data_IF_317524502157
#
_entry.id   IF_317524502157
#
_cell.length_a   1.000
_cell.length_b   1.000
_cell.length_c   1.000
_cell.angle_alpha   90.00
_cell.angle_beta   90.00
_cell.angle_gamma   90.00
#
_symmetry.space_group_name_H-M   'P 1'
#
loop_
_entity.id
_entity.type
_entity.pdbx_description
1 polymer ?
#
# COMPACT_ATOMS: atom_id res chain seq x y z
N UNK A 1 16.76 23.11 4.39
CA UNK A 1 16.39 22.80 5.33
C UNK A 1 16.25 21.01 4.95
N UNK A 2 16.38 20.49 4.07
CA UNK A 2 16.90 18.70 3.55
C UNK A 2 18.05 18.56 4.58
N UNK A 3 19.21 18.90 4.30
CA UNK A 3 20.44 18.69 4.61
C UNK A 3 20.55 18.79 6.42
N UNK A 4 19.84 20.13 7.05
CA UNK A 4 19.89 20.58 8.23
C UNK A 4 18.61 19.01 8.84
N UNK A 5 18.08 18.86 8.29
CA UNK A 5 16.96 17.70 8.96
C UNK A 5 18.12 16.22 8.91
N UNK A 6 18.68 15.86 8.03
CA UNK A 6 19.60 14.83 7.85
C UNK A 6 20.22 14.88 8.98
N UNK A 7 21.19 15.73 9.73
CA UNK A 7 22.14 16.26 10.38
C UNK A 7 21.15 16.46 11.99
N UNK A 8 20.24 16.36 12.40
CA UNK A 8 19.43 16.38 13.71
C UNK A 8 19.34 15.46 14.39
N UNK A 9 19.91 14.41 14.00
CA UNK A 9 20.02 12.46 14.61
C UNK A 9 18.67 12.89 15.44
N UNK A 10 18.42 12.91 17.07
CA UNK A 10 17.90 12.90 17.73
C UNK A 10 17.60 14.06 18.61
N UNK A 11 17.97 15.55 18.18
CA UNK A 11 17.79 16.44 19.21
C UNK A 11 16.93 17.40 17.72
N UNK A 12 15.63 17.44 17.40
CA UNK A 12 15.05 17.64 16.43
C UNK A 12 14.34 19.54 16.94
N UNK A 13 13.97 19.57 18.72
CA UNK A 13 14.33 20.93 18.75
C UNK A 13 15.30 21.94 18.77
N UNK A 14 16.65 21.48 18.57
CA UNK A 14 17.51 22.34 18.49
C UNK A 14 17.73 23.20 17.16
N UNK A 15 17.04 22.72 16.06
CA UNK A 15 17.47 23.51 14.89
C UNK A 15 16.28 24.16 14.65
N UNK A 16 14.90 23.90 15.50
CA UNK A 16 13.81 25.18 15.43
C UNK A 16 14.51 26.41 14.90
N UNK A 17 15.00 26.86 15.93
CA UNK A 17 15.35 28.60 15.36
C UNK A 17 15.90 28.18 14.17
N UNK A 18 17.00 27.50 13.01
CA UNK A 18 17.28 27.80 12.05
C UNK A 18 16.17 27.62 10.94
N UNK A 19 15.38 26.36 11.40
CA UNK A 19 14.11 26.49 10.47
C UNK A 19 13.43 27.52 10.24
N UNK A 20 13.24 28.15 11.70
CA UNK A 20 12.09 29.27 11.57
C UNK A 20 13.37 30.46 10.39
N UNK A 21 14.34 30.60 10.41
CA UNK A 21 15.02 31.64 9.54
C UNK A 21 15.20 31.05 8.38
N UNK A 22 15.51 30.06 8.10
CA UNK A 22 15.16 29.25 6.76
C UNK A 22 13.43 28.98 5.86
N UNK A 23 13.05 29.23 6.95
CA UNK A 23 10.94 29.09 6.77
C UNK A 23 10.90 30.71 5.81
N UNK A 24 11.39 31.86 6.59
CA UNK A 24 11.34 32.96 5.96
C UNK A 24 11.42 33.39 4.62
N UNK A 25 12.46 32.33 4.24
CA UNK A 25 12.84 32.61 2.66
C UNK A 25 12.01 32.67 1.95
N UNK A 26 11.31 31.27 2.09
CA UNK A 26 9.75 30.54 1.27
C UNK A 26 8.99 31.65 0.62
N UNK A 27 8.59 32.36 1.25
CA UNK A 27 7.47 33.65 0.87
C UNK A 27 8.10 34.28 -0.23
N UNK A 28 9.91 34.65 -0.32
CA UNK A 28 10.30 35.86 -0.98
C UNK A 28 10.51 34.83 -2.09
N UNK A 29 10.75 33.30 -2.52
CA UNK A 29 10.81 32.41 -3.15
C UNK A 29 9.45 32.73 -4.37
N UNK A 30 8.39 32.67 -3.61
CA UNK A 30 7.26 32.73 -3.97
C UNK A 30 6.68 31.18 -3.60
N UNK A 31 7.38 30.95 -2.52
CA UNK A 31 7.13 29.08 -2.64
C UNK A 31 6.05 28.96 -1.31
N UNK A 32 4.72 28.22 -1.76
CA UNK A 32 3.68 27.76 -1.04
C UNK A 32 4.00 26.67 -0.73
N UNK A 33 3.21 26.22 0.62
CA UNK A 33 3.50 25.18 1.71
C UNK A 33 2.74 24.27 0.64
N UNK A 34 1.49 24.24 -0.06
CA UNK A 34 0.58 23.83 -1.21
C UNK A 34 1.35 23.25 -2.15
N UNK A 35 2.07 24.32 -2.71
CA UNK A 35 2.57 23.82 -4.14
C UNK A 35 4.19 23.41 -4.04
N UNK A 36 4.55 23.11 -2.72
CA UNK A 36 5.83 22.56 -2.10
C UNK A 36 5.34 20.91 -2.06
N UNK A 37 4.10 21.01 -1.49
CA UNK A 37 3.63 19.88 -1.75
C UNK A 37 3.22 19.29 -2.47
N UNK A 38 2.66 19.57 -3.52
CA UNK A 38 2.29 18.99 -5.04
C UNK A 38 3.06 18.72 -5.55
N UNK A 39 4.24 19.48 -5.65
CA UNK A 39 5.38 19.57 -6.24
C UNK A 39 5.72 20.91 -7.39
N UNK A 40 4.31 21.12 -7.45
CA UNK A 40 3.82 22.38 -8.38
C UNK A 40 5.42 23.58 -8.75
N UNK A 41 5.39 24.10 -7.13
CA UNK A 41 6.57 25.12 -7.22
C UNK A 41 7.72 24.72 -7.32
N UNK A 42 8.14 23.02 -7.26
CA UNK A 42 9.49 22.41 -7.32
C UNK A 42 9.59 21.92 -8.52
N UNK A 43 8.67 22.17 -9.68
CA UNK A 43 8.73 21.59 -11.23
C UNK A 43 9.14 22.87 -11.74
N UNK A 44 8.59 23.76 -11.45
CA UNK A 44 8.70 25.65 -11.73
C UNK A 44 10.11 25.35 -11.45
N UNK A 45 10.37 25.76 -10.12
CA UNK A 45 11.82 26.23 -10.25
C UNK A 45 12.97 25.10 -10.78
N UNK A 46 12.94 23.87 -11.26
CA UNK A 46 13.60 22.86 -11.63
C UNK A 46 14.08 23.16 -12.95
N UNK A 47 12.46 23.58 -13.88
CA UNK A 47 12.56 23.89 -14.97
C UNK A 47 13.25 25.23 -15.45
N UNK A 48 13.33 26.21 -14.70
CA UNK A 48 13.75 27.89 -14.84
C UNK A 48 15.84 27.36 -14.78
N UNK A 49 15.76 26.58 -13.54
CA UNK A 49 16.96 26.24 -13.57
C UNK A 49 17.80 25.45 -14.51
N UNK A 50 17.26 24.56 -15.37
CA UNK A 50 17.38 23.60 -16.53
C UNK A 50 18.00 24.01 -17.82
N UNK A 51 16.74 25.39 -17.97
CA UNK A 51 16.80 26.49 -19.07
C UNK A 51 17.86 27.26 -18.97
N UNK A 52 18.70 27.50 -17.85
CA UNK A 52 19.84 28.30 -17.75
C UNK A 52 21.07 27.50 -17.76
N UNK A 53 21.12 26.24 -17.20
CA UNK A 53 22.49 25.30 -16.85
C UNK A 53 22.48 24.42 -17.70
N UNK A 54 22.66 24.79 -19.51
CA UNK A 54 22.84 23.59 -20.44
C UNK A 54 24.20 22.87 -20.62
N UNK A 55 25.38 23.18 -19.66
CA UNK A 55 26.51 23.17 -20.37
C UNK A 55 27.54 22.33 -18.80
N UNK A 56 26.89 22.35 -17.20
CA UNK A 56 27.72 21.14 -16.58
C UNK A 56 26.06 20.31 -15.74
N UNK A 57 26.00 19.11 -16.25
CA UNK A 57 24.96 18.52 -16.14
C UNK A 57 25.05 17.95 -15.08
N UNK A 58 26.59 17.14 -14.65
CA UNK A 58 26.72 15.96 -13.18
C UNK A 58 26.99 16.50 -12.47
N UNK A 59 27.26 17.56 -11.82
CA UNK A 59 27.69 18.04 -10.61
C UNK A 59 26.07 18.56 -10.10
N UNK A 60 25.77 19.30 -10.85
CA UNK A 60 24.59 20.00 -10.67
C UNK A 60 22.83 19.23 -10.33
N UNK A 61 23.21 17.80 -10.80
CA UNK A 61 22.44 16.57 -10.76
C UNK A 61 22.51 15.95 -9.56
N UNK A 62 23.61 16.21 -8.49
CA UNK A 62 23.71 15.66 -6.97
C UNK A 62 22.73 17.15 -5.84
N UNK A 63 23.15 18.25 -6.47
CA UNK A 63 22.04 18.88 -5.58
C UNK A 63 20.68 19.20 -5.71
N UNK A 64 20.55 18.86 -6.97
CA UNK A 64 18.77 18.20 -7.50
C UNK A 64 17.98 17.48 -6.58
N UNK A 65 18.74 16.41 -5.97
CA UNK A 65 18.81 14.82 -5.44
C UNK A 65 17.84 15.78 -4.38
N UNK A 66 18.27 16.62 -3.67
CA UNK A 66 17.57 17.07 -2.18
C UNK A 66 16.00 17.76 -2.29
N UNK A 67 15.87 18.09 -3.77
CA UNK A 67 14.89 19.21 -3.74
C UNK A 67 13.08 18.56 -3.46
N UNK A 68 13.36 17.36 -3.87
CA UNK A 68 11.88 17.26 -3.66
C UNK A 68 11.89 16.49 -1.81
N UNK A 69 12.75 16.04 -1.30
CA UNK A 69 12.87 15.77 -0.19
C UNK A 69 12.77 17.23 0.97
N UNK A 70 13.75 18.20 0.54
CA UNK A 70 13.98 20.02 0.88
C UNK A 70 12.21 20.02 1.18
N UNK A 71 11.76 20.10 -0.54
CA UNK A 71 10.26 20.98 -0.07
C UNK A 71 9.72 20.07 1.26
N UNK A 72 9.50 19.11 0.69
CA UNK A 72 8.38 18.17 1.90
C UNK A 72 8.93 18.55 3.14
N UNK A 73 9.95 18.45 3.28
CA UNK A 73 10.39 18.63 4.90
C UNK A 73 10.03 19.79 5.53
N UNK A 74 10.03 20.99 4.37
CA UNK A 74 9.25 22.56 4.74
C UNK A 74 8.37 22.40 5.24
N UNK A 75 7.39 21.92 4.54
CA UNK A 75 5.48 21.67 5.38
C UNK A 75 5.96 20.76 6.28
N UNK A 76 6.35 19.84 6.65
CA UNK A 76 6.78 19.09 7.76
C UNK A 76 7.36 19.67 9.09
N UNK A 77 8.35 20.77 8.86
CA UNK A 77 8.76 21.55 9.80
C UNK A 77 7.93 22.38 10.37
N UNK A 78 6.95 23.26 9.20
CA UNK A 78 5.96 23.79 9.80
C UNK A 78 4.73 23.14 10.94
N UNK A 79 4.71 22.21 10.06
CA UNK A 79 3.33 21.54 11.10
C UNK A 79 3.72 20.99 12.21
N UNK A 80 5.25 21.00 12.54
CA UNK A 80 5.88 20.62 13.87
C UNK A 80 5.87 21.53 14.79
N UNK A 81 5.62 22.56 14.27
CA UNK A 81 6.38 24.62 14.78
C UNK A 81 5.62 25.11 13.83
N UNK A 82 4.57 25.85 15.15
CA UNK A 82 4.07 27.24 14.67
C UNK A 82 4.72 27.90 14.53
N UNK A 83 5.72 28.50 15.21
CA UNK A 83 6.67 29.18 14.69
C UNK A 83 7.52 29.21 12.99
N UNK A 84 7.69 27.98 12.62
CA UNK A 84 7.94 27.73 11.61
C UNK A 84 6.78 27.85 10.42
N UNK A 85 5.61 27.70 10.65
CA UNK A 85 4.43 28.24 10.07
C UNK A 85 4.26 29.74 9.64
N UNK A 86 4.49 30.27 10.89
CA UNK A 86 4.38 31.76 10.97
C UNK A 86 5.16 32.43 9.94
N UNK A 87 6.89 32.10 10.29
CA UNK A 87 7.83 32.39 9.33
C UNK A 87 7.37 32.17 7.44
N UNK A 88 6.43 31.35 7.24
CA UNK A 88 5.86 31.41 6.00
C UNK A 88 4.76 32.56 5.46
N UNK A 89 3.64 32.58 6.75
CA UNK A 89 2.73 33.32 6.93
C UNK A 89 1.53 32.16 6.16
N UNK A 90 2.07 30.55 6.36
CA UNK A 90 1.06 30.03 5.68
C UNK A 90 -0.14 29.70 7.10
N UNK A 91 -0.77 28.94 6.97
CA UNK A 91 -1.54 28.88 8.04
C UNK A 91 -2.22 26.80 7.53
N UNK A 92 -1.53 25.96 7.99
CA UNK A 92 -1.21 24.54 8.08
C UNK A 92 -2.98 24.36 7.71
N UNK A 93 -4.14 24.85 8.69
CA UNK A 93 -5.31 23.96 8.61
C UNK A 93 -5.90 24.31 7.11
N UNK A 94 -5.61 25.72 6.71
CA UNK A 94 -6.05 25.77 5.08
C UNK A 94 -5.23 24.89 4.83
N UNK A 95 -3.50 24.58 4.34
CA UNK A 95 -3.17 23.57 3.96
C UNK A 95 -3.96 22.14 3.54
N UNK A 96 -4.28 21.55 5.06
CA UNK A 96 -4.82 20.49 5.57
C UNK A 96 -6.47 20.47 4.72
N UNK A 97 -6.77 21.20 5.06
CA UNK A 97 -8.63 21.05 3.87
C UNK A 97 -8.59 21.42 2.60
N UNK A 98 -7.37 22.14 2.26
CA UNK A 98 -7.19 21.30 0.42
C UNK A 98 -7.18 20.59 0.04
N UNK A 99 -5.98 20.28 0.49
CA UNK A 99 -5.51 18.73 0.82
C UNK A 99 -7.05 17.62 0.66
N UNK A 100 -7.96 17.51 1.98
CA UNK A 100 -8.73 16.62 1.95
C UNK A 100 -9.65 16.83 0.61
N UNK A 101 -9.83 18.38 0.54
CA UNK A 101 -10.92 18.85 -1.08
C UNK A 101 -10.44 18.15 -2.09
N UNK A 102 -9.38 18.41 -2.22
CA UNK A 102 -8.63 18.00 -3.56
C UNK A 102 -8.23 16.30 -4.01
N UNK A 103 -8.66 15.96 -4.25
CA UNK A 103 -7.73 13.93 -4.44
C UNK A 103 -6.41 14.41 -5.61
N UNK A 104 -6.45 15.09 -6.34
CA UNK A 104 -5.22 15.89 -7.15
C UNK A 104 -4.62 16.14 -6.20
N UNK A 105 -4.43 16.92 -5.69
CA UNK A 105 -3.37 17.47 -4.98
C UNK A 105 -3.38 16.40 -3.94
N UNK A 106 -3.89 15.72 -3.25
CA UNK A 106 -3.26 14.80 -2.42
C UNK A 106 -2.70 13.68 -2.77
N UNK A 107 -2.86 13.44 -3.83
CA UNK A 107 -2.65 12.17 -4.16
C UNK A 107 -0.95 12.90 -4.89
N UNK A 108 -0.66 13.77 -4.88
CA UNK A 108 0.82 14.51 -5.26
C UNK A 108 1.58 14.82 -4.25
N UNK A 109 0.68 15.80 -3.33
CA UNK A 109 1.05 15.83 -1.76
C UNK A 109 1.79 14.41 -1.03
N UNK A 110 1.25 13.16 -1.25
CA UNK A 110 1.15 11.48 -1.07
C UNK A 110 2.48 11.59 -1.52
N UNK A 111 2.62 11.78 -2.85
CA UNK A 111 3.78 11.35 -4.12
C UNK A 111 5.17 11.76 -3.42
N UNK A 112 5.20 13.27 -2.81
CA UNK A 112 6.06 14.00 -2.23
C UNK A 112 6.88 13.55 -1.51
N UNK A 113 5.80 13.70 -0.08
CA UNK A 113 6.24 13.14 1.20
C UNK A 113 6.94 11.64 1.31
N UNK A 114 6.43 10.80 0.33
CA UNK A 114 7.58 9.72 0.04
C UNK A 114 9.03 9.71 -0.01
N UNK A 115 9.61 10.88 -0.36
CA UNK A 115 10.59 11.45 -0.45
C UNK A 115 11.24 11.21 1.07
N UNK A 116 10.75 11.37 1.94
CA UNK A 116 11.09 11.61 3.81
C UNK A 116 11.05 10.29 4.45
N UNK A 117 10.20 9.56 3.60
CA UNK A 117 9.77 8.28 4.34
C UNK A 117 10.44 7.27 3.66
N UNK A 118 10.46 7.41 2.32
CA UNK A 118 12.34 6.54 1.50
C UNK A 118 13.26 6.35 2.37
N UNK A 119 13.44 7.55 2.94
CA UNK A 119 14.99 8.60 2.88
C UNK A 119 15.68 7.64 4.34
N UNK A 120 16.53 6.67 3.71
CA UNK A 120 17.15 6.05 5.08
C UNK A 120 17.85 6.48 6.54
N UNK A 121 18.17 7.70 5.82
CA UNK A 121 19.13 8.03 7.32
C UNK A 121 17.95 9.37 7.34
N UNK A 122 16.71 9.61 7.66
CA UNK A 122 15.80 10.07 8.29
C UNK A 122 15.31 9.94 9.64
N UNK A 123 15.45 11.12 10.43
CA UNK A 123 14.90 10.58 11.85
C UNK A 123 13.42 10.35 11.92
N UNK A 124 13.25 9.09 12.69
CA UNK A 124 11.98 8.34 12.60
C UNK A 124 10.79 9.44 13.16
N UNK A 125 11.42 10.44 14.01
CA UNK A 125 10.50 11.37 14.57
C UNK A 125 10.35 12.29 13.65
N UNK A 126 10.68 12.42 12.52
CA UNK A 126 9.86 13.16 11.16
C UNK A 126 9.52 12.71 10.35
N UNK A 127 10.06 11.20 10.16
CA UNK A 127 8.77 10.14 9.56
C UNK A 127 7.25 10.21 9.88
N UNK A 128 7.41 10.21 11.48
CA UNK A 128 5.93 9.82 12.19
C UNK A 128 5.72 10.84 12.41
N UNK A 129 6.00 12.31 12.34
CA UNK A 129 5.08 13.52 11.64
C UNK A 129 4.41 13.31 10.24
N UNK A 130 5.18 12.33 9.55
CA UNK A 130 4.63 12.54 8.01
C UNK A 130 3.46 11.61 8.02
N UNK A 131 3.93 10.42 8.62
CA UNK A 131 2.66 9.28 8.77
C UNK A 131 1.36 10.09 9.31
N UNK A 132 1.72 10.65 10.31
CA UNK A 132 0.09 11.29 11.09
C UNK A 132 -0.13 12.34 10.12
N UNK A 133 0.49 13.29 9.31
CA UNK A 133 0.00 13.74 8.27
C UNK A 133 -0.72 13.70 7.19
N UNK A 134 -0.27 12.17 6.71
CA UNK A 134 -1.04 10.99 5.66
C UNK A 134 -2.14 10.83 6.34
N UNK A 135 -2.53 10.44 8.18
CA UNK A 135 -3.59 10.38 8.28
C UNK A 135 -4.44 11.27 8.40
N UNK A 136 -3.74 12.51 8.20
CA UNK A 136 -5.22 13.75 8.56
C UNK A 136 -5.58 14.23 7.39
N UNK A 137 -4.57 13.65 5.96
CA UNK A 137 -5.00 14.20 4.77
C UNK A 137 -5.80 13.43 3.57
N UNK A 138 -5.73 11.95 4.06
CA UNK A 138 -6.29 10.86 3.88
C UNK A 138 -7.79 10.31 4.09
N UNK A 139 -8.74 11.40 3.58
CA UNK A 139 -10.19 10.65 3.97
C UNK A 139 -10.63 9.11 4.80
N UNK A 140 -10.76 9.20 5.75
CA UNK A 140 -11.62 7.44 5.82
C UNK A 140 -12.67 7.35 5.13
N UNK A 141 -13.44 8.44 4.56
CA UNK A 141 -14.25 8.15 3.71
C UNK A 141 -14.40 8.93 2.52
N UNK A 142 -14.27 8.77 1.17
CA UNK A 142 -13.70 9.33 -0.10
C UNK A 142 -15.05 9.72 -0.69
N UNK A 143 -14.59 11.21 -0.70
CA UNK A 143 -16.39 11.39 -1.28
C UNK A 143 -17.03 11.31 -2.50
N UNK A 144 -18.70 10.49 -2.00
CA UNK A 144 -18.93 10.10 -2.89
C UNK A 144 -19.40 10.47 -4.14
N UNK A 145 -18.98 12.46 -4.10
CA UNK A 145 -19.29 12.82 -5.35
C UNK A 145 -17.39 13.55 -6.24
N UNK A 146 -16.73 12.40 -6.61
CA UNK A 146 -16.29 12.79 -7.87
C UNK A 146 -17.39 12.31 -9.15
N UNK A 147 -17.84 13.67 -9.18
CA UNK A 147 -19.14 14.07 -10.46
C UNK A 147 -17.87 14.47 -11.54
N UNK A 148 -18.01 13.89 -12.54
CA UNK A 148 -17.50 14.04 -14.40
C UNK A 148 -16.12 14.89 -14.28
N UNK A 149 -15.09 14.22 -14.00
CA UNK A 149 -13.68 14.28 -15.25
C UNK A 149 -12.98 12.86 -14.96
N UNK A 150 -13.01 12.75 -16.19
CA UNK A 150 -12.10 11.35 -16.28
C UNK A 150 -11.01 12.03 -16.09
N UNK A 151 -10.12 12.19 -14.68
CA UNK A 151 -9.27 12.23 -14.30
C UNK A 151 -8.18 11.33 -14.95
N UNK A 152 -7.53 11.25 -16.01
CA UNK A 152 -6.47 10.19 -16.11
C UNK A 152 -5.29 9.99 -14.70
N UNK A 153 -5.80 9.04 -14.17
CA UNK A 153 -5.28 9.04 -12.75
C UNK A 153 -3.97 7.68 -13.13
N UNK A 154 -3.62 7.67 -14.49
CA UNK A 154 -2.75 6.82 -14.49
C UNK A 154 -1.56 7.41 -14.59
N UNK A 155 -1.12 9.17 -14.51
CA UNK A 155 0.07 9.72 -14.22
C UNK A 155 0.49 9.52 -12.94
N UNK A 156 -0.38 9.36 -11.78
CA UNK A 156 -0.41 9.69 -10.67
C UNK A 156 0.56 7.50 -10.25
N UNK A 157 -0.07 7.07 -10.92
CA UNK A 157 -0.02 5.92 -10.17
C UNK A 157 1.59 5.08 -10.27
N UNK A 158 2.57 5.59 -10.86
CA UNK A 158 3.94 4.91 -9.92
C UNK A 158 4.56 6.09 -9.44
N UNK A 159 3.93 7.15 -8.38
CA UNK A 159 4.30 7.64 -7.94
C UNK A 159 3.72 7.20 -6.73
N UNK A 160 2.50 6.62 -6.29
CA UNK A 160 1.29 6.50 -5.21
C UNK A 160 1.79 4.95 -5.16
N UNK A 161 2.42 4.42 -6.45
CA UNK A 161 2.75 3.21 -6.21
C UNK A 161 4.70 2.66 -5.01
N UNK A 162 4.94 3.60 -5.20
CA UNK A 162 6.49 3.94 -4.76
C UNK A 162 6.26 4.63 -3.08
N UNK A 163 4.96 5.57 -3.12
CA UNK A 163 4.67 6.19 -2.01
C UNK A 163 4.01 4.89 -0.74
N UNK A 164 3.10 4.38 -1.30
CA UNK A 164 2.67 2.86 -0.71
C UNK A 164 3.78 2.13 -0.43
N UNK A 165 4.77 1.38 -0.88
CA UNK A 165 6.14 1.05 -0.86
C UNK A 165 6.91 1.53 0.66
N UNK A 166 7.07 3.01 0.03
CA UNK A 166 7.84 4.17 1.57
C UNK A 166 6.68 3.36 2.89
N UNK A 167 5.41 3.29 2.24
CA UNK A 167 4.46 3.75 3.93
C UNK A 167 4.62 1.64 4.31
N UNK A 168 5.06 1.07 3.94
CA UNK A 168 5.31 -0.15 3.99
C UNK A 168 6.26 -0.54 4.24
N UNK A 169 7.79 0.12 4.12
CA UNK A 169 8.80 0.13 4.64
C UNK A 169 8.60 0.50 6.32
N UNK A 170 7.93 1.80 6.43
CA UNK A 170 7.70 2.49 7.96
C UNK A 170 6.91 1.04 9.01
N UNK A 171 6.14 0.65 8.20
CA UNK A 171 5.39 -0.42 8.76
C UNK A 171 6.31 -1.83 9.13
N UNK A 172 7.19 -2.04 8.39
CA UNK A 172 8.46 -3.30 8.32
C UNK A 172 9.30 -2.51 10.14
N UNK A 173 9.53 -1.34 9.07
CA UNK A 173 11.08 -1.17 9.79
C UNK A 173 11.35 -0.07 11.22
N UNK A 174 10.11 0.74 11.09
CA UNK A 174 10.06 1.47 12.47
C UNK A 174 9.98 1.08 14.08
N UNK A 175 10.32 1.65 14.79
CA UNK A 175 10.91 1.05 15.60
C UNK A 175 9.66 1.03 16.93
N UNK A 176 9.18 2.01 16.89
CA UNK A 176 8.05 2.56 18.14
C UNK A 176 6.95 1.32 16.97
N UNK A 177 5.57 0.81 18.24
CA UNK A 177 4.69 -0.02 17.13
C UNK A 177 3.66 1.18 17.07
N UNK A 178 3.71 2.54 17.74
CA UNK A 178 2.42 3.30 17.35
C UNK A 178 2.99 4.17 16.37
N UNK A 179 3.87 3.87 15.66
CA UNK A 179 4.27 4.85 14.33
C UNK A 179 4.17 3.46 12.95
N UNK A 180 4.18 2.36 13.73
CA UNK A 180 4.05 1.04 12.65
C UNK A 180 2.23 1.33 12.70
N UNK A 181 1.26 1.13 13.26
CA UNK A 181 0.50 1.08 13.56
C UNK A 181 -0.19 2.09 12.18
N UNK A 182 0.12 3.37 13.14
CA UNK A 182 -0.23 4.70 12.05
C UNK A 182 0.26 4.26 10.72
N UNK A 183 1.02 4.25 10.64
CA UNK A 183 1.48 3.75 8.66
C UNK A 183 1.05 2.48 8.21
N UNK A 184 0.38 1.25 9.07
CA UNK A 184 -0.27 0.52 8.54
C UNK A 184 -2.06 1.52 8.45
N UNK A 185 -2.43 2.18 9.19
CA UNK A 185 -3.41 2.88 8.95
C UNK A 185 -3.56 3.85 7.87
N UNK A 186 -2.62 4.35 7.29
CA UNK A 186 -2.23 5.41 6.57
C UNK A 186 -1.95 4.59 5.41
N UNK A 187 -1.46 3.34 4.73
CA UNK A 187 -1.17 2.31 3.86
C UNK A 187 -2.77 2.41 3.48
N UNK A 188 -4.47 1.99 4.82
CA UNK A 188 -5.60 1.86 4.25
C UNK A 188 -5.85 3.01 3.81
N UNK A 189 -6.18 4.17 4.24
CA UNK A 189 -6.45 5.23 3.54
C UNK A 189 -6.16 6.00 2.38
N UNK A 190 -4.54 5.62 2.23
CA UNK A 190 -4.16 6.27 0.82
C UNK A 190 -4.53 4.98 -0.13
N UNK A 191 -4.98 3.60 -0.02
CA UNK A 191 -5.50 2.80 -0.96
C UNK A 191 -6.72 2.99 -1.11
N UNK A 192 -7.61 2.93 -0.24
CA UNK A 192 -9.01 3.77 -0.17
C UNK A 192 -8.91 4.68 -1.29
N UNK A 193 -8.22 5.72 -0.96
CA UNK A 193 -8.25 7.07 -1.55
C UNK A 193 -7.98 7.00 -3.64
N UNK A 194 -7.23 5.20 -3.56
CA UNK A 194 -7.20 4.86 -5.15
C UNK A 194 -8.57 4.48 -5.53
N UNK A 195 -8.98 4.39 -7.20
CA UNK A 195 -9.96 3.91 -7.58
C UNK A 195 -10.18 2.70 -8.18
N UNK A 196 -11.14 2.26 -7.53
CA UNK A 196 -11.38 0.53 -7.37
C UNK A 196 -10.74 0.03 -8.28
N UNK A 197 -10.88 -0.10 -10.01
CA UNK A 197 -10.26 -0.30 -10.77
C UNK A 197 -8.65 -0.52 -10.84
N UNK A 198 -8.04 0.58 -9.79
CA UNK A 198 -6.80 0.43 -9.87
C UNK A 198 -6.41 0.02 -8.73
N UNK A 199 -6.74 -0.35 -7.51
CA UNK A 199 -6.52 -1.22 -6.19
C UNK A 199 -5.99 -2.02 -6.42
N UNK A 200 -6.67 -2.86 -7.23
CA UNK A 200 -6.06 -4.21 -7.45
C UNK A 200 -4.53 -4.53 -7.83
N UNK A 201 -4.14 -3.57 -8.70
CA UNK A 201 -3.25 -3.18 -9.42
C UNK A 201 -1.85 -2.80 -8.64
N UNK A 202 -2.53 -2.05 -7.86
CA UNK A 202 -1.32 -1.33 -6.80
C UNK A 202 -0.95 -2.40 -5.51
N UNK A 203 -1.95 -2.97 -5.00
CA UNK A 203 -1.31 -4.30 -4.36
C UNK A 203 -0.64 -5.23 -4.95
N UNK A 204 -1.10 -5.74 -6.45
CA UNK A 204 -0.64 -6.47 -7.10
C UNK A 204 1.27 -6.02 -7.30
N UNK A 205 1.58 -4.99 -7.15
CA UNK A 205 2.68 -4.03 -7.73
C UNK A 205 3.39 -3.97 -6.56
N UNK A 206 2.42 -3.38 -5.16
CA UNK A 206 3.47 -3.94 -3.66
C UNK A 206 4.09 -5.20 -3.64
N UNK A 207 3.40 -6.12 -3.64
CA UNK A 207 3.58 -7.92 -3.37
C UNK A 207 4.28 -8.34 -3.96
N UNK A 208 4.63 -7.84 -5.59
CA UNK A 208 5.75 -8.06 -6.34
C UNK A 208 7.41 -7.42 -6.21
N UNK A 209 7.32 -6.26 -5.66
CA UNK A 209 8.24 -5.46 -4.82
C UNK A 209 9.00 -5.65 -3.40
N UNK A 210 8.22 -6.22 -2.77
CA UNK A 210 8.49 -6.51 -1.19
C UNK A 210 8.99 -8.13 -1.05
N UNK A 211 10.05 -7.98 0.22
CA UNK A 211 10.54 -9.60 0.25
C UNK A 211 10.13 -10.03 1.28
N UNK A 212 9.22 -9.20 1.76
CA UNK A 212 8.49 -9.61 3.29
C UNK A 212 7.49 -10.07 3.10
N UNK A 213 7.40 -11.75 3.30
CA UNK A 213 6.39 -12.53 3.52
C UNK A 213 5.59 -11.99 4.55
N UNK A 214 5.22 -11.85 5.69
CA UNK A 214 4.62 -10.80 6.06
C UNK A 214 3.82 -9.64 5.63
N UNK A 215 4.53 -8.90 5.32
CA UNK A 215 3.55 -7.69 4.42
C UNK A 215 2.91 -7.89 3.19
N UNK A 216 3.74 -9.34 2.46
CA UNK A 216 2.75 -9.62 1.60
C UNK A 216 1.35 -10.23 2.48
N UNK A 217 1.11 -10.88 2.97
CA UNK A 217 0.21 -11.50 4.33
C UNK A 217 -0.64 -10.41 4.31
N UNK A 218 -0.43 -9.07 4.85
CA UNK A 218 -1.12 -7.86 5.46
C UNK A 218 -1.38 -7.33 4.13
N UNK A 219 -0.89 -7.39 2.57
CA UNK A 219 -1.59 -6.83 1.84
C UNK A 219 -2.66 -7.87 1.16
N UNK A 220 -2.59 -9.17 0.91
CA UNK A 220 -3.63 -9.67 0.85
C UNK A 220 -4.73 -10.08 2.04
N UNK A 221 -4.51 -9.63 2.90
CA UNK A 221 -5.48 -9.40 3.83
C UNK A 221 -6.59 -8.63 3.81
N UNK A 222 -6.05 -6.89 3.39
CA UNK A 222 -6.46 -6.03 2.76
C UNK A 222 -7.83 -6.15 1.17
N UNK A 223 -7.02 -7.09 0.90
CA UNK A 223 -7.92 -7.72 -0.47
C UNK A 223 -9.12 -8.12 0.22
N UNK A 224 -8.83 -9.38 0.94
CA UNK A 224 -9.63 -10.12 1.25
C UNK A 224 -11.12 -9.49 1.65
N UNK A 225 -10.56 -8.36 2.80
CA UNK A 225 -11.24 -7.33 3.99
C UNK A 225 -11.96 -6.51 2.66
N UNK A 226 -11.35 -6.05 1.83
CA UNK A 226 -12.40 -5.18 0.66
C UNK A 226 -13.14 -6.08 -0.06
N UNK A 227 -13.22 -7.55 -0.52
CA UNK A 227 -14.19 -7.86 -1.06
C UNK A 227 -15.22 -8.60 -0.37
N UNK A 228 -14.95 -8.87 1.03
CA UNK A 228 -15.64 -8.99 1.92
C UNK A 228 -17.03 -7.95 2.54
N UNK A 229 -16.51 -6.50 2.13
CA UNK A 229 -16.79 -5.68 2.12
C UNK A 229 -18.06 -5.00 1.15
N UNK A 230 -17.70 -5.47 -0.19
CA UNK A 230 -18.33 -5.40 -1.44
C UNK A 230 -19.19 -6.43 -1.36
N UNK A 231 -19.74 -7.83 -0.77
CA UNK A 231 -20.26 -8.80 -0.90
C UNK A 231 -21.13 -8.61 0.28
N UNK A 232 -20.81 -7.90 1.37
CA UNK A 232 -21.92 -7.15 2.29
C UNK A 232 -22.74 -6.15 2.09
N UNK A 233 -22.00 -5.42 1.04
CA UNK A 233 -22.92 -4.23 0.87
C UNK A 233 -23.82 -4.77 -0.76
N UNK A 234 -23.25 -5.61 -1.53
CA UNK A 234 -24.39 -6.62 -2.59
C UNK A 234 -25.49 -6.73 -1.70
N UNK A 235 -25.29 -7.55 -0.50
CA UNK A 235 -26.18 -8.03 0.13
C UNK A 235 -27.46 -7.47 1.01
N UNK A 236 -26.74 -6.45 1.18
CA UNK A 236 -27.36 -5.26 1.70
C UNK A 236 -28.48 -4.64 0.92
N UNK A 237 -27.94 -4.06 -0.34
CA UNK A 237 -29.23 -4.20 -1.24
C UNK A 237 -29.99 -4.97 -2.28
N UNK A 238 -29.51 -5.59 -2.02
CA UNK A 238 -31.01 -6.93 -2.56
C UNK A 238 -31.80 -6.93 -1.46
N UNK A 239 -31.27 -6.76 -0.33
CA UNK A 239 -32.55 -7.00 1.07
C UNK A 239 -33.41 -5.52 1.28
N UNK A 240 -32.78 -4.40 0.26
CA UNK A 240 -33.49 -3.08 0.31
C UNK A 240 -34.45 -2.92 -1.39
N UNK A 241 -34.35 -3.81 -1.80
CA UNK A 241 -34.88 -3.42 -3.71
C UNK A 241 -36.16 -4.09 -3.20
N UNK A 242 -37.20 -3.95 -2.44
CA UNK A 242 -38.46 -4.23 -3.15
C UNK A 242 -39.07 -2.72 -3.50
N UNK A 243 -38.39 -1.66 -3.57
CA UNK A 243 -38.54 -0.21 -3.85
C UNK A 243 -37.62 0.54 -4.46
N UNK A 244 -37.41 1.07 -5.92
CA UNK A 244 -36.60 1.82 -6.57
C UNK A 244 -35.65 1.66 -7.19
N UNK A 245 -36.20 0.63 -8.18
CA UNK A 245 -35.16 0.52 -9.46
C UNK A 245 -35.44 1.72 -9.89
N UNK A 246 -34.25 2.42 -10.44
CA UNK A 246 -33.98 3.97 -11.84
C UNK A 246 -33.11 4.72 -11.06
N UNK A 247 -32.12 5.15 -11.58
CA UNK A 247 -31.21 6.32 -11.43
C UNK A 247 -29.71 5.92 -10.28
N UNK A 248 -29.07 4.91 -10.17
CA UNK A 248 -27.49 5.03 -10.04
C UNK A 248 -26.61 3.91 -10.34
N UNK A 249 -26.98 3.74 -11.51
CA UNK A 249 -25.46 2.49 -12.25
C UNK A 249 -24.65 3.17 -12.04
N UNK A 250 -23.58 3.71 -11.10
CA UNK A 250 -22.20 4.02 -10.68
C UNK A 250 -21.20 2.87 -10.96
N UNK A 251 -20.86 2.85 -12.23
CA UNK A 251 -20.43 1.98 -12.53
C UNK A 251 -19.50 1.59 -12.05
N UNK A 252 -18.64 1.30 -10.38
CA UNK A 252 -18.11 0.88 -10.22
C UNK A 252 -17.67 -0.09 -10.04
N UNK A 253 -16.56 -0.57 -10.70
CA UNK A 253 -15.61 -1.57 -11.64
C UNK A 253 -15.56 -2.55 -9.68
N UNK A 254 -15.72 -3.98 -9.74
CA UNK A 254 -15.76 -4.45 -8.64
C UNK A 254 -14.46 -5.70 -8.49
N UNK A 255 -14.19 -5.40 -7.60
CA UNK A 255 -13.04 -6.15 -7.33
C UNK A 255 -13.17 -7.34 -7.43
N UNK A 256 -14.07 -8.47 -7.70
CA UNK A 256 -14.37 -9.87 -7.93
C UNK A 256 -13.74 -9.69 -9.23
N UNK A 257 -12.63 -9.74 -9.57
CA UNK A 257 -12.28 -10.22 -11.04
C UNK A 257 -11.29 -11.43 -11.01
N UNK A 258 -10.46 -11.93 -12.41
CA UNK A 258 -9.78 -12.84 -12.07
C UNK A 258 -8.22 -12.31 -11.17
N UNK A 259 -8.19 -11.41 -11.47
CA UNK A 259 -6.78 -10.40 -10.94
C UNK A 259 -6.74 -10.94 -9.93
N UNK A 260 -7.83 -11.40 -8.96
CA UNK A 260 -7.93 -11.81 -7.43
C UNK A 260 -6.66 -13.59 -7.43
N UNK A 261 -7.45 -14.10 -8.37
CA UNK A 261 -6.69 -15.48 -8.52
C UNK A 261 -5.06 -14.97 -8.58
N UNK A 262 -4.82 -14.13 -9.91
CA UNK A 262 -3.29 -13.98 -9.46
C UNK A 262 -2.45 -13.69 -8.41
N UNK A 263 -2.92 -12.78 -7.71
CA UNK A 263 -2.27 -12.67 -6.51
C UNK A 263 -2.08 -14.01 -5.61
N UNK A 264 -3.02 -15.07 -5.70
CA UNK A 264 -3.53 -16.20 -4.79
C UNK A 264 -1.77 -16.94 -5.91
N UNK A 265 -2.11 -16.91 -6.97
CA UNK A 265 -0.22 -17.63 -7.90
C UNK A 265 0.78 -17.13 -7.61
N UNK A 266 0.45 -15.97 -7.75
CA UNK A 266 1.59 -14.61 -7.29
C UNK A 266 3.16 -15.49 -6.36
N UNK A 267 2.09 -15.66 -5.03
CA UNK A 267 2.81 -16.76 -3.54
C UNK A 267 3.01 -17.76 -3.81
N UNK A 268 1.84 -18.99 -4.23
CA UNK A 268 1.76 -19.76 -4.70
C UNK A 268 2.62 -20.55 -5.32
N UNK A 269 2.95 -20.21 -6.43
CA UNK A 269 3.71 -20.58 -7.50
C UNK A 269 4.83 -18.73 -7.74
N UNK A 270 6.18 -18.85 -7.01
CA UNK A 270 6.84 -17.52 -6.96
C UNK A 270 7.12 -17.57 -8.51
N UNK A 271 7.60 -16.20 -9.21
CA UNK A 271 7.66 -16.17 -10.19
C UNK A 271 9.32 -16.97 -11.10
N UNK A 272 9.84 -16.38 -9.95
CA UNK A 272 11.30 -17.16 -9.75
C UNK A 272 11.84 -18.79 -9.97
N UNK A 273 10.39 -19.46 -10.47
CA UNK A 273 10.39 -20.82 -10.34
C UNK A 273 10.21 -21.38 -9.12
N UNK A 274 9.97 -22.67 -8.76
CA UNK A 274 9.51 -23.58 -8.16
C UNK A 274 8.71 -23.49 -6.53
N UNK A 275 8.68 -24.02 -5.55
CA UNK A 275 8.02 -23.81 -4.11
C UNK A 275 7.98 -22.66 -3.63
N UNK A 276 6.68 -22.29 -2.64
CA UNK A 276 7.90 -20.77 -1.42
C UNK A 276 8.61 -21.82 -0.93
N UNK A 277 9.24 -20.94 -0.31
CA UNK A 277 10.71 -21.49 0.87
C UNK A 277 10.12 -21.45 2.13
N UNK A 278 10.17 -22.76 2.81
CA UNK A 278 9.23 -22.64 4.13
C UNK A 278 10.96 -22.85 5.16
N UNK A 279 11.03 -22.22 6.35
CA UNK A 279 9.79 -21.98 7.13
C UNK A 279 9.65 -19.84 6.70
N UNK A 280 10.46 -19.58 5.84
CA UNK A 280 10.07 -17.91 5.57
C UNK A 280 8.90 -17.71 5.34
N UNK A 281 8.31 -17.82 4.20
CA UNK A 281 7.23 -17.71 3.73
C UNK A 281 5.72 -18.41 4.24
N UNK A 282 5.72 -18.82 5.50
CA UNK A 282 4.96 -19.35 6.19
C UNK A 282 3.37 -18.46 6.05
N UNK A 283 3.55 -16.94 6.31
CA UNK A 283 2.70 -16.25 6.84
C UNK A 283 1.99 -15.54 5.28
N UNK A 284 2.48 -15.13 4.24
CA UNK A 284 2.34 -15.24 2.89
C UNK A 284 1.92 -16.31 2.37
N UNK A 285 2.13 -17.65 2.44
CA UNK A 285 1.62 -18.93 1.96
C UNK A 285 -0.05 -19.05 2.53
N UNK A 286 -0.02 -19.08 4.11
CA UNK A 286 -0.63 -19.07 4.90
C UNK A 286 -2.40 -18.11 4.51
N UNK A 287 -2.12 -16.61 4.14
CA UNK A 287 -2.76 -15.46 3.66
C UNK A 287 -3.24 -15.89 2.12
N UNK A 288 -2.45 -16.47 1.42
CA UNK A 288 -2.83 -16.68 0.23
C UNK A 288 -3.85 -17.93 0.33
N UNK A 289 -3.45 -18.98 0.81
CA UNK A 289 -5.15 -20.31 1.00
C UNK A 289 -6.11 -19.01 1.67
N UNK A 290 -5.88 -18.85 2.28
CA UNK A 290 -6.99 -18.52 2.94
C UNK A 290 -7.78 -17.62 2.01
N UNK A 291 -7.31 -16.32 1.32
CA UNK A 291 -7.82 -15.62 0.42
C UNK A 291 -8.89 -16.75 -0.81
N UNK A 292 -7.76 -17.51 -0.94
CA UNK A 292 -8.37 -19.00 -1.85
C UNK A 292 -9.60 -19.35 -1.46
N UNK A 293 -9.17 -19.96 -0.43
CA UNK A 293 -10.71 -20.34 0.35
C UNK A 293 -12.01 -19.39 0.16
N UNK A 294 -11.36 -18.60 1.21
CA UNK A 294 -12.43 -16.75 1.26
C UNK A 294 -13.03 -16.85 -0.51
N UNK A 295 -12.41 -16.88 -1.49
CA UNK A 295 -13.33 -16.48 -2.49
C UNK A 295 -14.27 -18.12 -3.19
N UNK A 296 -13.56 -18.87 -3.29
CA UNK A 296 -13.79 -20.33 -3.65
C UNK A 296 -15.43 -20.79 -2.31
N UNK A 297 -15.31 -20.65 -1.23
CA UNK A 297 -16.54 -20.54 -0.66
C UNK A 297 -17.58 -19.20 -0.97
N UNK A 298 -16.99 -18.07 -0.89
CA UNK A 298 -18.06 -16.79 -1.10
C UNK A 298 -19.09 -16.75 -2.47
N UNK A 299 -17.97 -17.26 -3.50
CA UNK A 299 -18.23 -17.53 -5.24
C UNK A 299 -19.53 -18.40 -5.06
N UNK A 300 -19.23 -19.78 -4.43
CA UNK A 300 -19.47 -21.45 -4.16
C UNK A 300 -21.61 -21.23 -3.37
N UNK A 301 -21.33 -20.10 -2.48
CA UNK A 301 -22.32 -19.44 -1.73
C UNK A 301 -23.39 -18.57 -2.21
N UNK A 302 -22.72 -17.72 -3.04
CA UNK A 302 -23.39 -16.47 -3.80
C UNK A 302 -24.03 -17.24 -5.33
N UNK A 303 -23.71 -18.45 -5.77
CA UNK A 303 -23.89 -18.73 -7.38
C UNK A 303 -23.49 -17.74 -7.86
N UNK A 304 -22.40 -17.24 -7.78
CA UNK A 304 -21.34 -16.29 -9.29
C UNK A 304 -20.20 -17.12 -8.97
N UNK A 305 -19.64 -16.33 -10.34
CA UNK A 305 -17.85 -16.29 -11.19
C UNK A 305 -17.47 -15.82 -11.10
N UNK A 306 -17.53 -14.65 -10.87
CA UNK A 306 -16.57 -13.30 -11.17
C UNK A 306 -14.88 -13.65 -11.27
N UNK A 307 -14.74 -14.30 -9.92
CA UNK A 307 -13.32 -14.51 -10.59
C UNK A 307 -12.77 -15.30 -11.04
N UNK A 308 -14.01 -16.81 -11.95
CA UNK A 308 -13.72 -17.57 -12.46
C UNK A 308 -13.08 -18.86 -11.87
N UNK A 309 -13.03 -18.41 -10.24
CA UNK A 309 -12.23 -19.70 -9.42
C UNK A 309 -13.15 -21.01 -9.18
N UNK A 310 -14.53 -20.91 -9.86
CA UNK A 310 -15.38 -22.00 -9.87
C UNK A 310 -15.36 -22.29 -11.56
N UNK A 311 -14.03 -22.08 -12.45
CA UNK A 311 -14.65 -22.74 -13.42
C UNK A 311 -13.59 -24.31 -13.51
N UNK A 312 -13.98 -24.74 -14.33
CA UNK A 312 -13.49 -26.08 -14.49
C UNK A 312 -12.09 -26.23 -14.71
N UNK A 313 -11.42 -25.18 -15.78
CA UNK A 313 -9.72 -25.15 -16.04
C UNK A 313 -9.14 -24.06 -14.66
N UNK A 314 -9.79 -23.65 -14.21
CA UNK A 314 -9.14 -22.82 -12.83
C UNK A 314 -9.27 -23.34 -11.23
N UNK A 315 -10.22 -24.74 -11.66
CA UNK A 315 -10.13 -25.57 -10.22
C UNK A 315 -9.02 -26.89 -10.74
N UNK A 316 -8.77 -27.00 -12.04
CA UNK A 316 -8.01 -27.95 -12.11
C UNK A 316 -6.45 -27.64 -12.19
N UNK A 317 -6.64 -26.08 -12.62
CA UNK A 317 -5.57 -25.22 -12.10
C UNK A 317 -4.42 -25.14 -11.01
N UNK A 318 -5.71 -24.79 -9.61
CA UNK A 318 -5.50 -24.80 -8.58
C UNK A 318 -4.84 -25.80 -8.23
N UNK A 319 -6.13 -26.93 -8.25
CA UNK A 319 -5.38 -28.65 -7.67
C UNK A 319 -3.96 -28.70 -8.08
N UNK A 320 -3.62 -28.93 -9.54
CA UNK A 320 -2.96 -29.70 -9.88
C UNK A 320 -1.48 -28.29 -9.84
N UNK A 321 -1.71 -27.13 -9.79
CA UNK A 321 -0.20 -26.55 -10.14
C UNK A 321 -0.27 -25.39 -8.65
N UNK A 322 -0.50 -25.72 -7.99
CA UNK A 322 -0.61 -25.19 -6.39
C UNK A 322 -1.02 -26.24 -5.45
N UNK A 323 -2.32 -26.64 -5.58
CA UNK A 323 -2.51 -27.49 -3.89
C UNK A 323 -1.38 -28.84 -3.91
N UNK A 324 -1.93 -29.47 -4.80
CA UNK A 324 -0.91 -31.00 -4.88
C UNK A 324 0.88 -30.60 -4.82
N UNK A 325 1.32 -29.47 -5.65
CA UNK A 325 2.94 -29.93 -5.01
C UNK A 325 3.26 -29.03 -3.66
N UNK A 326 2.43 -28.18 -3.19
CA UNK A 326 2.82 -27.54 -1.50
C UNK A 326 2.53 -28.77 -1.02
N UNK A 327 1.22 -29.50 -1.03
CA UNK A 327 1.00 -30.57 -0.33
C UNK A 327 2.21 -31.53 -0.12
N UNK A 328 2.77 -31.78 -1.22
CA UNK A 328 3.87 -32.49 -1.54
C UNK A 328 4.87 -32.12 -0.53
N UNK A 329 5.21 -31.02 -1.08
CA UNK A 329 6.23 -29.87 0.26
C UNK A 329 6.16 -30.05 1.13
N UNK A 330 5.25 -29.95 1.80
CA UNK A 330 5.01 -29.25 3.56
C UNK A 330 5.06 -31.22 3.95
N UNK A 331 4.30 -32.26 3.49
CA UNK A 331 4.55 -33.56 3.66
C UNK A 331 6.22 -33.96 4.08
N UNK A 332 7.00 -33.84 3.04
CA UNK A 332 8.54 -34.00 3.13
C UNK A 332 9.05 -33.19 4.19
N UNK A 333 8.46 -31.83 4.43
CA UNK A 333 9.57 -31.06 5.02
C UNK A 333 9.07 -31.65 6.71
N UNK A 334 7.64 -32.10 7.01
CA UNK A 334 7.32 -32.53 7.97
C UNK A 334 8.11 -33.81 8.43
N UNK A 335 7.81 -34.59 7.41
CA UNK A 335 8.64 -36.56 7.23
C UNK A 335 10.36 -35.63 7.91
N UNK A 336 10.81 -35.17 7.42
CA UNK A 336 12.48 -34.77 7.70
C UNK A 336 12.40 -34.60 9.06
N UNK A 337 11.52 -33.55 9.72
CA UNK A 337 11.64 -33.26 10.89
C UNK A 337 11.14 -33.85 12.18
N UNK A 338 10.32 -35.56 11.32
CA UNK A 338 9.69 -36.32 12.72
C UNK A 338 10.99 -36.73 13.76
N UNK A 339 12.10 -37.06 13.08
CA UNK A 339 13.05 -37.52 13.95
C UNK A 339 13.84 -37.28 14.49
N UNK A 340 14.03 -35.50 14.19
CA UNK A 340 14.68 -34.50 14.74
C UNK A 340 14.34 -34.54 16.32
N UNK A 341 15.21 -34.04 17.51
CA UNK A 341 14.78 -33.65 18.94
C UNK A 341 14.91 -32.35 18.96
N UNK A 342 15.60 -31.93 17.67
CA UNK A 342 16.04 -30.15 17.69
C UNK A 342 14.65 -29.49 17.81
N UNK A 343 14.75 -28.23 18.67
CA UNK A 343 14.09 -27.35 19.11
C UNK A 343 13.37 -26.69 17.76
N UNK A 344 15.11 -26.51 16.93
CA UNK A 344 14.33 -25.60 15.50
C UNK A 344 13.01 -26.85 15.07
N UNK A 345 13.22 -27.88 14.98
CA UNK A 345 12.18 -28.89 14.18
C UNK A 345 11.06 -28.69 14.36
N UNK A 346 11.07 -28.65 16.18
CA UNK A 346 9.67 -28.56 16.51
C UNK A 346 8.88 -27.18 16.01
N UNK A 347 9.64 -26.35 15.83
CA UNK A 347 9.52 -24.85 15.67
C UNK A 347 8.83 -24.65 14.26
N UNK A 348 9.00 -25.58 13.86
CA UNK A 348 9.03 -25.56 11.98
C UNK A 348 7.58 -25.84 11.87
N UNK A 349 7.46 -27.48 12.70
CA UNK A 349 6.37 -28.29 12.76
C UNK A 349 4.81 -27.18 13.23
N UNK A 350 5.42 -26.47 14.44
CA UNK A 350 4.30 -25.40 14.79
C UNK A 350 4.26 -24.69 14.04
N UNK A 351 4.77 -23.89 13.48
CA UNK A 351 4.30 -23.05 12.43
C UNK A 351 3.88 -23.41 10.90
N UNK A 352 4.64 -24.61 10.39
CA UNK A 352 4.00 -25.45 9.36
C UNK A 352 1.94 -25.63 10.00
N UNK A 353 1.92 -25.93 11.10
CA UNK A 353 0.39 -26.82 11.66
C UNK A 353 -0.25 -25.83 10.46
N UNK A 354 -0.88 -24.31 10.71
CA UNK A 354 -1.59 -23.71 10.54
C UNK A 354 -2.07 -23.93 8.90
N UNK A 355 -0.92 -23.63 7.82
CA UNK A 355 -0.67 -23.72 6.74
C UNK A 355 -1.24 -25.12 5.75
N UNK A 356 -1.07 -26.12 6.97
CA UNK A 356 -1.53 -27.89 6.52
C UNK A 356 -2.74 -27.51 6.20
N UNK A 357 -3.17 -27.38 7.87
CA UNK A 357 -4.76 -27.33 8.03
C UNK A 357 -5.63 -26.71 6.91
N UNK A 358 -5.13 -25.68 6.32
CA UNK A 358 -6.23 -24.62 5.62
C UNK A 358 -5.99 -25.28 3.96
N UNK A 359 -4.46 -25.87 3.75
CA UNK A 359 -4.06 -26.21 2.74
C UNK A 359 -5.02 -27.53 2.06
N UNK A 360 -5.05 -28.43 3.34
CA UNK A 360 -6.11 -30.09 3.36
C UNK A 360 -7.70 -28.94 3.01
N UNK A 361 -7.73 -28.03 3.49
CA UNK A 361 -9.28 -27.98 3.65
C UNK A 361 -9.38 -27.17 1.98
N UNK A 362 -8.60 -26.42 1.31
CA UNK A 362 -8.43 -25.76 -0.11
C UNK A 362 -8.81 -26.98 -0.94
N UNK A 363 -7.91 -28.40 -0.81
CA UNK A 363 -7.95 -29.47 -1.66
C UNK A 363 -9.20 -30.34 -1.81
N UNK A 364 -9.91 -30.34 0.05
CA UNK A 364 -11.11 -31.00 -0.11
C UNK A 364 -11.90 -30.41 -0.79
N UNK A 365 -12.10 -29.06 -0.52
CA UNK A 365 -13.11 -27.81 -1.17
C UNK A 365 -13.08 -28.06 -2.97
N UNK A 366 -12.30 -27.92 -3.52
CA UNK A 366 -11.86 -28.12 -5.04
C UNK A 366 -11.96 -29.48 -5.15
N UNK A 367 -11.98 -30.39 -4.52
CA UNK A 367 -12.33 -32.00 -5.13
C UNK A 367 -13.97 -32.23 -4.96
N UNK A 368 -14.10 -31.51 -4.16
CA UNK A 368 -15.88 -31.54 -3.89
C UNK A 368 -16.50 -30.80 -5.58
N UNK A 369 -15.94 -29.49 -5.36
CA UNK A 369 -16.36 -28.91 -6.36
C UNK A 369 -16.00 -29.25 -8.40
N UNK A 370 -14.90 -30.90 -8.11
CA UNK A 370 -14.80 -30.71 -9.87
C UNK A 370 -15.23 -32.22 -10.08
N UNK A 371 -16.22 -32.98 -8.72
CA UNK A 371 -17.15 -34.13 -8.93
C UNK A 371 -18.02 -33.87 -8.91
N UNK A 372 -18.71 -32.60 -9.23
CA UNK A 372 -20.24 -31.64 -10.01
C UNK A 372 -19.72 -31.58 -10.81
N UNK A 373 -18.81 -31.18 -11.49
CA UNK A 373 -18.46 -31.03 -12.80
C UNK A 373 -18.40 -32.27 -14.20
N UNK A 374 -17.83 -33.52 -13.14
CA UNK A 374 -17.96 -34.59 -14.15
C UNK A 374 -18.96 -35.18 -14.01
#
# INVERSE_FOLDING_TARGET
MALLSLSVGHEIASCLPLMVQFSNFLPYCGLSYIGLLTGSDVDVLTSMFVEEHKEDEDNFMSCLSYIKLGASLSVIWGLISDGVSHAVGENISTVKYELQSNQTSRWQAVAMLRHILSSASMPWELKAHVVDFLLCIASENPPKNCTDEHVDCSVYMPSLCAALQAISEVIICAPSTVVRKNAFEALKRVLADIPAPHRLNMVQALIARTDSPSMIAILLDLVRRELHTENCQAISLCNHDVLQAENNASSTISLWNAGVLELVELVLRPPKGGSPSFPEHVDSVSASLNLYRFILLTESAGKTNYTGVLSKSNLWKAYNEWLLPLRTLLTGIIADNKNDSDQLAFEIECALCPVVMVLYRCIELVEEKLRHLT
#
